data_IF_903948913799
#
_entry.id   IF_903948913799
#
_cell.length_a   1.000
_cell.length_b   1.000
_cell.length_c   1.000
_cell.angle_alpha   90.00
_cell.angle_beta   90.00
_cell.angle_gamma   90.00
#
_symmetry.space_group_name_H-M   'P 1'
#
loop_
_entity.id
_entity.type
_entity.pdbx_description
1 polymer ?
#
# COMPACT_ATOMS: atom_id res chain seq x y z
N UNK A 1 24.87 -19.29 39.69
CA UNK A 1 25.18 -18.57 38.23
C UNK A 1 23.76 -18.97 37.85
N UNK A 2 23.14 -18.17 37.03
CA UNK A 2 22.58 -18.57 35.67
C UNK A 2 23.07 -18.66 34.58
N UNK A 3 23.44 -19.99 33.91
CA UNK A 3 24.12 -20.26 32.67
C UNK A 3 22.87 -19.46 31.43
N UNK A 4 23.49 -18.69 30.95
CA UNK A 4 22.91 -18.20 29.88
C UNK A 4 23.20 -18.93 28.84
N UNK A 5 22.22 -20.06 28.44
CA UNK A 5 22.10 -20.76 27.35
C UNK A 5 22.22 -19.50 26.06
N UNK A 6 23.15 -19.59 25.18
CA UNK A 6 23.24 -18.70 23.79
C UNK A 6 22.19 -19.05 23.17
N UNK A 7 20.97 -19.01 22.83
CA UNK A 7 20.08 -19.09 21.79
C UNK A 7 20.83 -19.10 20.70
N UNK A 8 21.37 -20.43 19.93
CA UNK A 8 22.23 -20.02 18.65
C UNK A 8 20.87 -19.52 18.03
N UNK A 9 20.79 -18.42 17.35
CA UNK A 9 20.25 -17.81 16.17
C UNK A 9 21.03 -18.33 14.80
N UNK A 10 20.78 -19.44 14.54
CA UNK A 10 21.59 -19.65 13.04
C UNK A 10 20.76 -18.85 11.95
N UNK A 11 21.39 -17.62 11.45
CA UNK A 11 20.94 -16.98 10.33
C UNK A 11 21.08 -17.82 9.22
N UNK A 12 19.54 -18.03 7.90
CA UNK A 12 19.44 -18.47 7.16
C UNK A 12 19.32 -18.01 5.97
N UNK A 13 20.00 -18.21 4.89
CA UNK A 13 19.58 -18.14 3.57
C UNK A 13 18.50 -18.26 2.88
N UNK A 14 17.63 -17.63 2.48
CA UNK A 14 16.01 -17.71 1.87
C UNK A 14 15.89 -18.76 0.80
N UNK A 15 16.95 -19.14 -0.17
CA UNK A 15 17.62 -20.00 -1.02
C UNK A 15 18.30 -21.22 -0.58
N UNK A 16 17.84 -22.36 -0.86
CA UNK A 16 18.88 -23.17 -1.28
C UNK A 16 20.18 -23.30 -2.04
N UNK A 17 21.05 -24.27 -1.90
CA UNK A 17 22.09 -24.63 -2.61
C UNK A 17 21.94 -24.62 -4.22
N UNK A 18 20.74 -24.81 -4.55
CA UNK A 18 20.17 -24.65 -6.08
C UNK A 18 19.55 -23.54 -6.69
N UNK A 19 19.29 -22.63 -5.39
CA UNK A 19 18.10 -21.29 -6.01
C UNK A 19 16.84 -20.95 -5.53
N UNK A 20 16.26 -22.61 -4.84
CA UNK A 20 15.15 -22.88 -4.61
C UNK A 20 14.66 -21.60 -3.28
N UNK A 21 13.31 -21.37 -3.22
CA UNK A 21 13.27 -20.86 -1.60
C UNK A 21 13.02 -21.65 -0.57
N UNK A 22 13.54 -21.69 0.25
CA UNK A 22 13.35 -22.54 1.57
C UNK A 22 11.52 -22.65 1.74
N UNK A 23 10.75 -23.87 2.10
CA UNK A 23 9.48 -23.82 2.46
C UNK A 23 9.19 -22.69 3.49
N UNK A 24 9.90 -22.58 4.86
CA UNK A 24 9.46 -21.48 5.37
C UNK A 24 9.62 -20.02 5.55
N UNK A 25 10.38 -20.00 4.61
CA UNK A 25 10.65 -18.68 3.94
C UNK A 25 9.84 -18.20 3.17
N UNK A 26 9.19 -18.92 2.44
CA UNK A 26 8.35 -18.62 1.34
C UNK A 26 7.11 -17.99 1.42
N UNK A 27 6.08 -17.84 2.82
CA UNK A 27 5.44 -17.19 3.23
C UNK A 27 5.53 -15.71 3.67
N UNK A 28 6.60 -15.68 4.07
CA UNK A 28 6.98 -14.25 3.90
C UNK A 28 7.46 -13.39 2.63
N UNK A 29 8.40 -13.92 2.33
CA UNK A 29 8.72 -13.19 0.68
C UNK A 29 7.40 -13.03 -0.39
N UNK A 30 6.26 -14.16 -0.09
CA UNK A 30 5.43 -14.00 -1.19
C UNK A 30 4.08 -13.21 -0.33
N UNK A 31 4.24 -13.01 0.49
CA UNK A 31 3.53 -11.66 1.51
C UNK A 31 4.08 -10.30 1.26
N UNK A 32 5.27 -10.37 1.33
CA UNK A 32 5.79 -9.00 0.88
C UNK A 32 5.91 -8.86 -0.43
N UNK A 33 5.69 -9.67 -1.69
CA UNK A 33 5.25 -10.05 -3.22
C UNK A 33 4.25 -9.19 -3.42
N UNK A 34 3.45 -9.82 -2.90
CA UNK A 34 1.97 -10.00 -2.93
C UNK A 34 1.66 -8.26 -2.55
N UNK A 35 1.85 -7.34 -1.35
CA UNK A 35 2.11 -6.01 -0.90
C UNK A 35 2.69 -5.35 -1.78
N UNK A 36 3.77 -5.39 -2.87
CA UNK A 36 4.34 -4.46 -3.51
C UNK A 36 3.24 -4.56 -4.90
N UNK A 37 2.67 -5.66 -5.44
CA UNK A 37 1.73 -5.86 -6.51
C UNK A 37 0.23 -5.01 -5.99
N UNK A 38 -0.19 -4.99 -4.58
CA UNK A 38 -1.26 -4.23 -4.38
C UNK A 38 -1.63 -3.02 -4.52
N UNK A 39 -0.26 -2.17 -4.22
CA UNK A 39 0.69 -1.12 -4.20
C UNK A 39 0.77 -0.22 -5.83
N UNK A 40 1.13 -1.03 -5.95
CA UNK A 40 1.68 -1.28 -7.69
C UNK A 40 -0.01 -0.38 -7.97
N UNK A 41 -0.97 -1.72 -8.28
CA UNK A 41 -2.55 -1.74 -8.12
C UNK A 41 -3.05 -0.34 -7.40
N UNK A 42 -2.86 -0.10 -6.99
CA UNK A 42 -3.82 1.51 -5.82
C UNK A 42 -2.79 2.29 -6.94
N UNK A 43 -1.47 2.50 -6.99
CA UNK A 43 -1.34 3.75 -7.46
C UNK A 43 -1.44 3.57 -9.12
N UNK A 44 -1.64 2.77 -9.88
CA UNK A 44 -2.50 3.10 -11.40
C UNK A 44 -3.67 3.11 -11.16
N UNK A 45 -4.69 2.81 -9.91
CA UNK A 45 -6.27 3.59 -10.39
C UNK A 45 -5.73 4.92 -9.74
N UNK A 46 -5.33 5.23 -8.57
CA UNK A 46 -4.48 6.72 -8.52
C UNK A 46 -4.07 7.71 -9.66
N UNK A 47 -3.59 7.09 -10.76
CA UNK A 47 -3.25 7.56 -12.09
C UNK A 47 -4.11 7.72 -12.88
N UNK A 48 -5.21 6.93 -13.10
CA UNK A 48 -6.43 7.01 -13.61
C UNK A 48 -7.28 8.58 -13.19
N UNK A 49 -7.23 7.92 -12.18
CA UNK A 49 -8.36 9.28 -10.91
C UNK A 49 -7.91 10.51 -11.13
N UNK A 50 -6.46 10.48 -11.77
CA UNK A 50 -5.29 11.99 -11.79
C UNK A 50 -6.12 12.43 -13.40
N UNK A 51 -5.49 11.22 -14.39
CA UNK A 51 -6.30 11.43 -15.77
C UNK A 51 -7.50 12.18 -15.46
N UNK A 52 -8.92 11.66 -14.89
CA UNK A 52 -9.78 12.24 -15.05
C UNK A 52 -10.21 13.36 -13.98
N UNK A 53 -9.68 14.06 -13.05
CA UNK A 53 -9.50 14.72 -12.51
C UNK A 53 -9.15 16.18 -13.52
N UNK A 54 -8.23 15.64 -13.65
CA UNK A 54 -7.12 16.57 -14.65
C UNK A 54 -7.92 16.75 -16.06
N UNK A 55 -8.73 16.70 -16.04
CA UNK A 55 -9.46 16.49 -17.54
C UNK A 55 -8.93 16.31 -18.89
N UNK A 56 -7.87 15.47 -18.63
CA UNK A 56 -6.91 14.70 -19.54
C UNK A 56 -8.10 14.11 -20.77
N UNK A 57 -7.79 14.95 -22.05
CA UNK A 57 -8.39 14.46 -23.65
C UNK A 57 -8.09 12.73 -23.72
N UNK A 58 -6.56 12.89 -23.94
CA UNK A 58 -6.07 11.60 -23.47
C UNK A 58 -4.97 11.27 -22.81
N UNK A 59 -6.04 9.70 -22.05
CA UNK A 59 -5.26 8.77 -20.91
C UNK A 59 -3.86 8.77 -21.01
N UNK A 60 -3.01 8.82 -21.99
CA UNK A 60 -1.59 8.19 -22.18
C UNK A 60 -1.23 9.39 -21.77
N UNK A 61 -1.51 10.70 -22.43
CA UNK A 61 -0.65 11.63 -21.74
C UNK A 61 -0.93 12.24 -20.34
N UNK A 62 -1.77 11.67 -19.71
CA UNK A 62 -2.03 11.67 -17.95
C UNK A 62 -1.54 10.78 -17.85
N UNK A 63 -1.55 9.53 -18.07
CA UNK A 63 -0.08 8.38 -17.41
C UNK A 63 1.21 9.51 -17.63
N UNK A 64 1.67 9.38 -18.49
CA UNK A 64 2.85 10.01 -19.42
C UNK A 64 3.90 11.09 -18.28
N UNK A 65 2.78 12.21 -17.68
CA UNK A 65 2.77 13.30 -16.97
C UNK A 65 2.89 12.62 -15.41
N UNK A 66 1.57 11.28 -15.12
CA UNK A 66 1.71 10.85 -14.17
C UNK A 66 3.48 9.93 -13.56
N UNK A 67 3.65 9.27 -14.39
CA UNK A 67 5.31 8.99 -14.71
C UNK A 67 6.24 9.28 -14.81
N UNK A 68 6.50 10.96 -14.87
CA UNK A 68 7.19 11.88 -15.00
C UNK A 68 8.19 11.87 -13.60
N UNK A 69 7.56 11.42 -12.66
CA UNK A 69 8.66 11.28 -11.37
C UNK A 69 8.43 9.86 -11.37
N UNK A 70 9.37 9.51 -10.39
CA UNK A 70 9.66 8.15 -9.74
C UNK A 70 9.45 8.47 -8.03
N UNK A 71 8.32 9.52 -7.97
CA UNK A 71 8.12 9.18 -6.20
C UNK A 71 6.48 9.64 -5.83
N UNK A 72 6.23 8.44 -5.45
CA UNK A 72 4.65 8.25 -5.24
C UNK A 72 4.12 9.24 -4.59
N UNK A 73 4.61 9.96 -3.74
CA UNK A 73 4.37 11.56 -2.90
C UNK A 73 4.16 12.40 -3.88
N UNK A 74 5.22 12.82 -4.85
CA UNK A 74 4.54 13.86 -5.61
C UNK A 74 3.68 13.37 -6.84
N UNK A 75 3.57 12.32 -6.66
CA UNK A 75 2.12 11.73 -7.99
C UNK A 75 1.33 12.22 -7.12
N UNK A 76 0.82 11.86 -6.39
CA UNK A 76 -0.57 12.39 -5.45
C UNK A 76 -0.11 13.48 -5.05
N UNK A 77 0.65 14.27 -5.33
CA UNK A 77 0.38 15.82 -5.12
C UNK A 77 -0.04 16.25 -6.09
N UNK A 78 0.21 15.46 -7.51
CA UNK A 78 0.01 16.19 -9.08
C UNK A 78 -2.03 15.62 -8.96
N UNK A 79 -2.37 14.39 -8.54
CA UNK A 79 -3.88 14.28 -7.75
C UNK A 79 -4.43 15.36 -7.26
N UNK A 80 -3.86 15.47 -5.72
CA UNK A 80 -4.17 17.07 -5.33
C UNK A 80 -4.28 18.08 -5.58
N UNK A 81 -3.34 18.59 -6.68
CA UNK A 81 -3.46 19.95 -7.46
C UNK A 81 -4.76 19.76 -8.42
N UNK A 82 -4.72 18.80 -9.01
CA UNK A 82 -6.08 18.45 -10.52
C UNK A 82 -7.32 18.69 -9.48
N UNK A 83 -7.54 18.54 -7.75
CA UNK A 83 -8.75 18.77 -7.28
C UNK A 83 -8.90 19.91 -6.91
N UNK A 84 -7.77 20.70 -7.13
CA UNK A 84 -8.28 21.96 -7.11
C UNK A 84 -8.44 23.15 -7.87
N UNK A 85 -8.81 22.67 -9.28
CA UNK A 85 -9.66 23.36 -10.51
C UNK A 85 -10.98 22.93 -10.06
N UNK A 86 -11.80 23.25 -10.87
CA UNK A 86 -13.29 23.20 -11.19
C UNK A 86 -13.65 21.67 -12.17
N UNK A 87 -14.17 20.83 -12.03
CA UNK A 87 -14.64 19.64 -12.16
C UNK A 87 -15.58 19.83 -13.69
N UNK A 88 -15.24 20.87 -13.60
CA UNK A 88 -16.28 21.51 -15.06
C UNK A 88 -16.15 20.41 -16.18
N UNK A 89 -15.34 20.23 -16.79
CA UNK A 89 -14.91 19.38 -17.88
C UNK A 89 -15.66 17.49 -17.73
N UNK A 90 -15.50 17.58 -16.62
CA UNK A 90 -15.95 15.67 -16.56
C UNK A 90 -18.12 16.38 -17.17
N UNK A 91 -18.32 15.76 -18.04
CA UNK A 91 -19.43 15.35 -18.20
C UNK A 91 -20.71 15.58 -17.66
N UNK A 92 -20.53 14.77 -16.25
CA UNK A 92 -21.72 14.42 -15.15
C UNK A 92 -21.45 15.48 -14.27
N UNK A 93 -20.36 16.75 -13.92
CA UNK A 93 -20.22 17.72 -13.15
C UNK A 93 -21.23 18.38 -14.07
N UNK A 94 -21.54 18.67 -15.29
CA UNK A 94 -22.07 19.21 -16.17
C UNK A 94 -23.76 19.32 -15.88
N UNK A 95 -24.03 17.53 -16.27
CA UNK A 95 -25.09 17.29 -15.75
C UNK A 95 -26.30 17.34 -14.44
N UNK A 96 -25.03 17.00 -13.43
CA UNK A 96 -25.48 16.39 -12.03
C UNK A 96 -25.25 17.87 -11.14
N UNK A 97 -24.53 19.23 -11.35
CA UNK A 97 -24.17 20.45 -10.85
C UNK A 97 -22.93 19.64 -10.14
N UNK A 98 -23.11 21.04 -8.87
CA UNK A 98 -21.91 21.20 -7.82
C UNK A 98 -21.83 19.82 -7.19
N UNK A 99 -22.84 19.22 -6.38
CA UNK A 99 -22.93 18.42 -5.52
C UNK A 99 -22.22 17.29 -5.92
N UNK A 100 -22.40 16.84 -7.60
CA UNK A 100 -21.47 16.01 -7.53
C UNK A 100 -20.07 15.77 -7.69
N UNK A 101 -19.71 17.30 -8.21
CA UNK A 101 -18.23 17.34 -7.86
C UNK A 101 -17.80 17.49 -6.40
N UNK A 102 -18.41 18.19 -5.77
CA UNK A 102 -18.41 17.89 -3.97
C UNK A 102 -18.21 16.82 -3.65
N UNK A 103 -18.76 15.89 -3.91
CA UNK A 103 -18.86 14.06 -3.76
C UNK A 103 -17.71 13.45 -4.16
N UNK A 104 -17.34 13.77 -5.59
CA UNK A 104 -15.75 13.51 -6.24
C UNK A 104 -14.73 14.06 -5.43
N UNK A 105 -14.67 15.11 -4.96
CA UNK A 105 -13.44 15.87 -4.29
C UNK A 105 -13.09 15.29 -2.76
N UNK A 106 -14.13 15.60 -2.50
CA UNK A 106 -14.46 14.33 -0.53
C UNK A 106 -14.23 12.61 -1.13
N UNK A 107 -14.32 12.33 -1.86
CA UNK A 107 -13.90 10.62 -1.85
C UNK A 107 -12.80 10.82 -2.30
N UNK A 108 -12.31 11.30 -3.41
CA UNK A 108 -10.69 11.44 -3.53
C UNK A 108 -10.16 11.47 -2.45
N UNK A 109 -10.18 12.65 -2.09
CA UNK A 109 -9.41 13.54 -1.08
C UNK A 109 -9.34 12.42 0.34
N UNK A 110 -10.40 11.30 0.73
CA UNK A 110 -10.81 10.55 1.42
C UNK A 110 -9.56 9.19 1.27
N UNK A 111 -9.40 8.85 0.14
CA UNK A 111 -8.32 7.98 -0.63
C UNK A 111 -6.77 8.50 -0.41
N UNK A 112 -6.73 9.59 -0.63
CA UNK A 112 -5.36 10.52 -0.63
C UNK A 112 -5.07 10.29 0.48
N UNK A 113 -5.52 10.78 1.39
CA UNK A 113 -5.71 10.60 2.67
C UNK A 113 -5.30 9.53 3.75
N UNK A 114 -6.23 8.44 3.32
CA UNK A 114 -5.96 6.80 3.75
C UNK A 114 -4.82 6.66 3.30
N UNK A 115 -4.07 6.69 1.74
CA UNK A 115 -3.08 6.19 1.26
C UNK A 115 -1.67 7.13 1.89
N UNK A 116 -2.33 7.85 2.28
CA UNK A 116 -0.84 8.83 3.08
C UNK A 116 -0.24 8.38 4.70
N UNK A 117 -1.84 7.41 5.32
CA UNK A 117 -1.21 7.14 6.56
C UNK A 117 -0.88 5.63 6.22
N UNK A 118 -1.04 4.84 5.06
CA UNK A 118 -0.06 3.33 4.92
C UNK A 118 1.21 3.89 4.37
N UNK A 119 1.91 5.00 3.48
CA UNK A 119 2.91 4.72 3.07
C UNK A 119 4.31 4.66 3.93
N UNK A 120 3.99 5.37 4.98
CA UNK A 120 5.48 5.07 5.84
C UNK A 120 5.32 4.29 6.25
N UNK A 121 4.48 2.93 6.84
CA UNK A 121 4.45 1.46 7.24
C UNK A 121 4.76 0.87 6.05
N UNK A 122 4.24 0.93 4.44
CA UNK A 122 4.27 -0.09 3.66
C UNK A 122 5.97 0.41 3.01
N UNK A 123 6.30 1.72 2.86
CA UNK A 123 7.70 1.98 2.93
C UNK A 123 9.12 1.31 3.53
N UNK A 124 8.05 0.58 5.24
CA UNK A 124 9.32 0.22 6.18
C UNK A 124 9.35 -1.30 5.74
N UNK A 125 8.17 -1.97 5.01
CA UNK A 125 7.91 -3.40 4.89
C UNK A 125 8.70 -3.48 3.67
N UNK A 126 8.55 -2.95 2.46
CA UNK A 126 9.57 -3.13 1.38
C UNK A 126 10.93 -2.69 1.57
N UNK A 127 10.83 -1.71 1.80
CA UNK A 127 12.29 -1.18 1.47
C UNK A 127 13.78 -1.25 3.21
N UNK A 128 12.95 -2.25 4.05
CA UNK A 128 13.89 -2.36 5.42
C UNK A 128 14.99 -3.54 4.86
N UNK A 129 15.94 -4.18 5.53
CA UNK A 129 16.82 -4.79 5.65
C UNK A 129 15.84 -5.76 6.17
N UNK A 130 16.26 -7.59 6.00
CA UNK A 130 15.64 -8.81 6.90
C UNK A 130 16.66 -9.51 6.88
N UNK A 131 16.36 -10.37 7.81
CA UNK A 131 17.37 -12.39 8.61
C UNK A 131 16.08 -12.85 8.70
N UNK A 132 16.49 -13.98 8.31
CA UNK A 132 15.81 -14.95 8.78
C UNK A 132 16.48 -15.75 9.17
N UNK A 133 15.95 -15.95 10.76
CA UNK A 133 16.36 -16.84 11.77
C UNK A 133 15.83 -18.00 12.11
N UNK A 134 16.63 -19.13 12.43
CA UNK A 134 15.64 -20.16 12.63
C UNK A 134 16.17 -20.86 14.11
N UNK A 135 15.08 -21.44 15.15
CA UNK A 135 15.03 -21.79 16.47
C UNK A 135 15.24 -23.53 16.38
N UNK A 136 15.87 -24.05 15.37
CA UNK A 136 15.69 -25.49 15.29
C UNK A 136 14.64 -25.99 14.79
N UNK A 137 13.53 -25.14 14.95
CA UNK A 137 11.82 -25.46 14.77
C UNK A 137 10.85 -25.17 13.60
N UNK A 138 11.60 -23.54 13.37
CA UNK A 138 10.85 -23.18 12.97
C UNK A 138 12.12 -21.78 12.18
N UNK A 139 11.66 -21.33 10.98
CA UNK A 139 12.17 -20.24 10.47
C UNK A 139 11.21 -19.09 10.60
N UNK A 140 11.92 -18.03 11.17
CA UNK A 140 11.42 -16.41 11.19
C UNK A 140 11.68 -15.65 10.65
N UNK A 141 11.10 -14.54 9.86
CA UNK A 141 11.97 -13.21 9.19
C UNK A 141 11.67 -12.29 10.28
N UNK A 142 13.18 -11.27 10.79
CA UNK A 142 12.62 -10.32 11.19
C UNK A 142 13.36 -9.26 10.98
N UNK A 143 13.00 -8.23 10.76
CA UNK A 143 14.27 -6.71 10.50
C UNK A 143 15.15 -6.75 10.85
N UNK A 144 16.10 -5.97 10.41
CA UNK A 144 17.87 -6.42 10.72
C UNK A 144 17.90 -4.74 11.32
N UNK A 145 17.39 -4.29 12.05
CA UNK A 145 17.99 -2.96 12.65
C UNK A 145 19.39 -2.56 13.45
N UNK A 146 20.41 -3.64 13.21
CA UNK A 146 21.75 -3.82 13.50
C UNK A 146 22.05 -2.71 13.11
N UNK A 147 22.00 -2.05 11.88
CA UNK A 147 22.69 -1.14 11.43
C UNK A 147 21.34 0.55 11.51
N UNK A 148 20.72 0.22 12.23
CA UNK A 148 20.05 1.57 12.92
C UNK A 148 19.15 1.79 11.77
N UNK A 149 18.93 1.18 10.76
CA UNK A 149 17.57 1.84 9.91
C UNK A 149 16.77 2.03 10.36
N UNK A 150 16.19 3.45 10.29
CA UNK A 150 14.50 3.72 10.98
C UNK A 150 13.59 2.82 10.38
N UNK A 151 13.55 2.34 9.48
CA UNK A 151 12.55 1.90 8.81
C UNK A 151 12.17 0.15 9.28
N UNK A 152 13.61 -0.50 9.25
CA UNK A 152 13.91 -1.69 10.00
C UNK A 152 13.43 -1.64 11.54
N UNK A 153 13.88 -0.75 12.25
CA UNK A 153 13.48 -0.20 13.83
C UNK A 153 11.96 0.28 13.81
N UNK A 154 11.25 0.35 12.85
CA UNK A 154 9.70 0.92 13.21
C UNK A 154 8.96 -0.73 12.71
N UNK A 155 10.00 -1.89 12.14
CA UNK A 155 9.37 -3.27 12.03
C UNK A 155 9.89 -3.92 13.41
N UNK A 156 11.11 -3.48 14.17
CA UNK A 156 11.37 -4.37 15.23
C UNK A 156 10.39 -4.70 16.09
N UNK A 157 10.27 -6.15 16.59
CA UNK A 157 9.38 -6.72 17.57
C UNK A 157 7.84 -7.21 16.73
N UNK A 158 7.39 -6.89 15.92
CA UNK A 158 6.35 -7.16 15.21
C UNK A 158 6.16 -8.19 14.59
N UNK A 159 4.96 -8.93 14.46
CA UNK A 159 4.80 -9.92 13.79
C UNK A 159 4.85 -9.61 12.02
N UNK A 160 6.47 -9.78 11.62
CA UNK A 160 5.99 -9.25 10.17
C UNK A 160 4.99 -9.68 8.90
N UNK A 161 4.50 -11.37 9.01
CA UNK A 161 3.38 -11.71 7.81
C UNK A 161 2.58 -10.65 8.61
N UNK A 162 2.08 -10.69 9.87
CA UNK A 162 0.45 -9.78 9.85
C UNK A 162 0.83 -8.51 9.52
N UNK A 163 1.88 -8.37 9.30
CA UNK A 163 2.43 -6.74 8.79
C UNK A 163 2.11 -6.41 7.81
N UNK A 164 2.75 -7.52 6.45
CA UNK A 164 2.25 -7.38 5.11
C UNK A 164 1.28 -7.60 4.74
N UNK A 165 0.63 -8.96 5.51
CA UNK A 165 -0.89 -8.91 4.99
C UNK A 165 -2.14 -7.65 5.02
N UNK A 166 -1.41 -7.00 6.18
CA UNK A 166 -2.31 -5.69 6.82
C UNK A 166 -2.12 -4.64 5.97
N UNK A 167 -1.14 -3.88 5.48
CA UNK A 167 -0.53 -3.37 4.36
C UNK A 167 -0.95 -3.89 3.09
N UNK A 168 -0.76 -5.02 2.38
CA UNK A 168 -1.60 -5.65 1.56
C UNK A 168 -2.92 -5.35 1.32
N UNK A 169 -3.84 -5.94 2.07
CA UNK A 169 -5.37 -5.59 2.42
C UNK A 169 -5.55 -4.84 2.64
N UNK A 170 -4.88 -3.38 2.86
CA UNK A 170 -5.60 -2.41 2.86
C UNK A 170 -5.12 -1.32 1.41
N UNK A 171 -3.65 -1.83 1.02
CA UNK A 171 -3.53 -1.12 -0.10
C UNK A 171 -5.08 -1.88 -1.72
N UNK A 172 -5.17 -2.79 -1.29
CA UNK A 172 -6.22 -3.89 -2.25
C UNK A 172 -6.86 -3.13 -1.93
N UNK A 173 -7.59 -2.99 -1.01
CA UNK A 173 -9.36 -2.61 -0.63
C UNK A 173 -9.47 -0.69 -1.15
N UNK A 174 -8.39 0.04 -0.78
CA UNK A 174 -8.36 1.52 -1.57
C UNK A 174 -8.14 1.51 -2.93
N UNK A 175 -7.39 0.31 -3.84
CA UNK A 175 -7.54 -0.17 -4.86
C UNK A 175 -8.87 -0.29 -5.38
N UNK A 176 -9.43 -1.07 -5.29
CA UNK A 176 -11.19 -1.60 -5.38
C UNK A 176 -11.82 -0.31 -4.95
N UNK A 177 -11.74 0.32 -4.08
CA UNK A 177 -12.36 1.83 -3.91
C UNK A 177 -12.19 2.65 -4.69
N UNK A 178 -11.02 3.08 -5.10
CA UNK A 178 -9.97 3.78 -6.12
C UNK A 178 -11.02 3.38 -7.41
N UNK A 179 -11.07 2.19 -7.94
CA UNK A 179 -11.61 2.04 -9.20
C UNK A 179 -12.72 1.87 -9.29
N UNK A 180 -14.01 2.28 -8.62
CA UNK A 180 -15.54 2.62 -8.06
C UNK A 180 -15.71 3.58 -7.91
N UNK A 181 -14.94 4.32 -7.66
CA UNK A 181 -15.08 6.02 -7.49
C UNK A 181 -14.61 6.69 -8.97
N UNK A 182 -13.99 6.38 -9.74
CA UNK A 182 -13.44 6.01 -11.08
C UNK A 182 -14.53 5.54 -12.16
N UNK A 183 -15.02 4.68 -11.54
CA UNK A 183 -16.28 4.26 -12.64
C UNK A 183 -17.40 4.86 -12.70
N UNK A 184 -17.52 5.19 -11.27
CA UNK A 184 -18.73 6.68 -10.96
C UNK A 184 -18.65 7.81 -11.43
N UNK A 185 -17.13 8.24 -11.87
CA UNK A 185 -16.90 9.25 -12.73
C UNK A 185 -17.02 9.45 -14.12
N UNK A 186 -16.69 7.67 -14.80
CA UNK A 186 -16.26 7.67 -16.57
C UNK A 186 -17.24 7.00 -17.01
N UNK A 187 -17.97 5.74 -16.51
CA UNK A 187 -19.08 5.05 -17.37
C UNK A 187 -20.52 5.89 -17.15
N UNK A 188 -21.19 5.13 -17.98
CA UNK A 188 -22.75 5.53 -18.77
C UNK A 188 -23.66 4.57 -18.77
N UNK A 189 -24.62 3.91 -18.09
CA UNK A 189 -25.20 4.93 -17.22
C UNK A 189 -24.11 4.99 -15.97
N UNK A 190 -24.51 5.68 -14.97
CA UNK A 190 -23.77 5.63 -13.98
C UNK A 190 -23.91 4.43 -12.59
N UNK A 191 -22.79 3.91 -12.45
CA UNK A 191 -22.88 2.87 -11.16
C UNK A 191 -23.25 3.87 -9.90
N UNK A 192 -23.65 3.10 -8.89
CA UNK A 192 -23.89 4.25 -7.48
C UNK A 192 -22.25 4.00 -6.82
N UNK A 193 -22.28 5.05 -6.37
CA UNK A 193 -21.20 5.37 -5.51
C UNK A 193 -20.55 4.27 -4.62
N UNK A 194 -19.57 3.94 -4.97
CA UNK A 194 -19.08 2.86 -3.67
C UNK A 194 -19.20 2.76 -2.21
N UNK A 195 -19.05 2.83 -1.30
CA UNK A 195 -19.80 2.67 -0.08
C UNK A 195 -17.91 2.80 0.23
N UNK A 196 -17.54 3.74 1.00
CA UNK A 196 -16.26 3.79 1.54
C UNK A 196 -15.81 2.63 2.55
N UNK A 197 -15.00 1.79 2.47
CA UNK A 197 -14.39 0.78 3.14
C UNK A 197 -14.23 0.82 4.52
N UNK A 198 -14.88 -0.50 4.91
CA UNK A 198 -13.63 -0.42 6.44
C UNK A 198 -12.38 -0.84 6.41
N UNK A 199 -11.68 -0.40 6.91
CA UNK A 199 -9.86 -0.49 6.71
C UNK A 199 -9.70 -1.59 7.82
N UNK A 200 -8.55 -2.79 7.84
CA UNK A 200 -8.50 -3.42 8.55
C UNK A 200 -7.51 -2.92 9.70
N UNK A 201 -8.15 -2.60 10.99
CA UNK A 201 -7.87 -2.08 12.54
C UNK A 201 -6.72 -3.07 12.76
N UNK A 202 -5.55 -2.44 13.36
CA UNK A 202 -4.46 -2.85 14.34
C UNK A 202 -5.38 -3.67 14.94
N UNK A 203 -5.26 -5.08 14.72
CA UNK A 203 -5.31 -5.94 16.21
C UNK A 203 -4.61 -5.14 17.15
N UNK A 204 -4.99 -5.13 18.64
CA UNK A 204 -4.47 -4.73 19.52
C UNK A 204 -3.05 -5.90 19.39
N UNK A 205 -1.84 -5.30 20.21
CA UNK A 205 -0.88 -6.81 20.36
C UNK A 205 -1.51 -7.73 20.92
N UNK A 206 -1.13 -8.87 20.56
CA UNK A 206 -0.79 -10.01 21.47
C UNK A 206 -0.39 -9.65 23.19
N UNK A 207 -1.09 -9.51 24.15
CA UNK A 207 -0.53 -9.66 25.36
C UNK A 207 1.02 -10.33 25.10
N UNK A 208 1.93 -9.63 25.80
CA UNK A 208 3.09 -10.53 26.21
C UNK A 208 2.69 -11.06 27.29
N UNK A 209 2.95 -12.64 26.68
CA UNK A 209 2.80 -13.94 27.64
C UNK A 209 3.78 -13.60 28.52
N UNK A 210 3.69 -13.04 29.79
CA UNK A 210 4.68 -13.05 30.50
C UNK A 210 5.69 -14.60 30.90
#
# INVERSE_FOLDING_TARGET
>A
MATVVPTVIEYIHPLDKNGKILPDCSPYLHELALLVVAWNELHMELSQLFCIAAGMPDMGTGLRIWHSTGNDRAQREFLREALHGDLQHLRRVKEKGKLFADKAKEEIKFILKTVDTISGPRNDAIHSSYLFKSDGKRITMCADDFFMSPRAKNLSGKDLLVEFQRQRSIATTLSIYSQGIRLALYLVPEPPWPARPKLPTTNKAPQKSV
#
